data_IF_951352937080
#
_entry.id   IF_951352937080
#
_cell.length_a   1.000
_cell.length_b   1.000
_cell.length_c   1.000
_cell.angle_alpha   90.00
_cell.angle_beta   90.00
_cell.angle_gamma   90.00
#
_symmetry.space_group_name_H-M   'P 1'
#
loop_
_entity.id
_entity.type
_entity.pdbx_description
1 polymer ?
#
# COMPACT_ATOMS: atom_id res chain seq x y z
N UNK A 1 2.87 -3.39 13.37
CA UNK A 1 2.98 -2.12 12.33
C UNK A 1 1.74 -2.40 11.86
N UNK A 2 1.04 -0.73 11.47
CA UNK A 2 -0.13 -0.56 11.57
C UNK A 2 -0.43 -1.76 9.83
N UNK A 3 -1.40 -1.72 9.60
CA UNK A 3 -1.84 -2.54 8.19
C UNK A 3 -2.18 -1.55 7.37
N UNK A 4 -1.34 -1.74 5.72
CA UNK A 4 -1.54 -0.87 4.59
C UNK A 4 -3.01 -0.78 4.55
N UNK A 5 -4.38 -1.49 5.68
CA UNK A 5 -5.44 -1.09 5.17
C UNK A 5 -5.70 0.21 6.10
N UNK A 6 -5.03 -0.17 7.07
CA UNK A 6 -5.30 0.74 8.76
C UNK A 6 -4.31 2.22 8.07
N UNK A 7 -3.05 2.17 7.71
CA UNK A 7 -2.59 3.59 6.79
C UNK A 7 -3.80 4.45 5.98
N UNK A 8 -4.57 3.61 5.13
CA UNK A 8 -4.98 4.25 3.93
C UNK A 8 -6.54 4.94 4.58
N UNK A 9 -6.67 4.37 5.73
CA UNK A 9 -8.08 4.47 6.60
C UNK A 9 -7.74 6.12 6.98
N UNK A 10 -6.63 6.14 7.97
CA UNK A 10 -5.90 7.41 8.54
C UNK A 10 -6.16 8.47 7.62
N UNK A 11 -5.19 8.38 6.49
CA UNK A 11 -5.51 9.35 5.42
C UNK A 11 -6.94 9.63 4.90
N UNK A 12 -7.78 8.45 4.74
CA UNK A 12 -9.28 9.23 4.19
C UNK A 12 -9.99 9.53 5.42
N UNK A 13 -9.77 9.35 6.90
CA UNK A 13 -10.59 10.11 7.45
C UNK A 13 -9.87 11.41 8.10
N UNK A 14 -8.83 11.74 7.85
CA UNK A 14 -8.14 12.91 8.29
C UNK A 14 -8.43 14.04 7.46
N UNK A 15 -8.77 13.39 5.59
CA UNK A 15 -9.45 14.70 4.59
C UNK A 15 -10.97 14.45 4.76
N UNK A 16 -11.63 13.71 6.01
CA UNK A 16 -13.23 13.45 5.69
C UNK A 16 -13.23 13.55 4.66
N UNK A 17 -13.15 12.31 3.74
CA UNK A 17 -13.41 12.16 2.59
C UNK A 17 -14.43 10.45 2.46
N UNK A 18 -15.73 10.68 2.98
CA UNK A 18 -16.70 9.60 2.64
C UNK A 18 -15.53 7.78 1.93
N UNK A 19 -16.37 7.03 2.11
CA UNK A 19 -15.95 5.87 1.84
C UNK A 19 -16.09 6.01 0.52
N UNK A 20 -16.88 6.22 -0.02
CA UNK A 20 -18.09 5.89 -1.09
C UNK A 20 -16.87 6.84 -2.33
N UNK A 21 -16.87 8.03 -1.93
CA UNK A 21 -15.80 9.03 -2.22
C UNK A 21 -14.35 8.21 -3.22
N UNK A 22 -13.77 7.61 -1.99
CA UNK A 22 -12.42 6.85 -2.38
C UNK A 22 -12.83 6.10 -3.64
N UNK A 23 -13.59 4.86 -3.13
CA UNK A 23 -13.97 3.96 -3.75
C UNK A 23 -14.26 3.69 -5.48
N UNK A 24 -15.30 5.08 -5.52
CA UNK A 24 -15.63 5.64 -6.48
C UNK A 24 -14.13 6.50 -7.34
N UNK A 25 -13.11 6.90 -6.95
CA UNK A 25 -12.17 7.13 -7.29
C UNK A 25 -11.01 6.15 -8.04
N UNK A 26 -11.05 4.88 -7.18
CA UNK A 26 -10.70 3.66 -7.24
C UNK A 26 -11.29 3.10 -8.33
N UNK A 27 -12.94 3.14 -8.86
CA UNK A 27 -13.56 2.68 -9.56
C UNK A 27 -13.73 0.74 -8.78
N UNK A 28 -13.79 0.66 -7.81
CA UNK A 28 -14.36 -0.64 -7.18
C UNK A 28 -15.80 0.16 -6.56
N UNK A 29 -16.23 -1.07 -5.74
CA UNK A 29 -17.08 -1.20 -4.69
C UNK A 29 -17.09 -0.35 -3.21
N UNK A 30 -17.81 0.33 -2.83
CA UNK A 30 -17.36 0.78 -1.48
C UNK A 30 -16.88 -0.68 -0.34
N UNK A 31 -17.85 -1.54 -0.79
CA UNK A 31 -17.87 -2.88 0.40
C UNK A 31 -16.10 -3.52 -0.09
N UNK A 32 -15.60 -3.70 -1.30
CA UNK A 32 -13.98 -3.37 -1.35
C UNK A 32 -13.23 -2.63 -0.52
N UNK A 33 -13.49 -1.64 -1.12
CA UNK A 33 -13.20 -0.36 0.03
C UNK A 33 -12.36 -0.89 1.52
N UNK A 34 -13.67 -0.62 2.14
CA UNK A 34 -13.75 -1.16 3.27
C UNK A 34 -13.74 -2.20 4.01
N UNK A 35 -13.27 -3.32 3.20
CA UNK A 35 -12.43 -4.38 3.19
C UNK A 35 -11.59 -4.01 3.39
N UNK A 36 -10.81 -3.44 2.67
CA UNK A 36 -9.36 -3.24 2.62
C UNK A 36 -8.69 -2.42 3.76
N UNK A 37 -9.72 -1.23 3.97
CA UNK A 37 -9.66 -0.57 4.92
C UNK A 37 -9.29 -1.41 6.99
N UNK A 38 -10.22 -1.99 6.56
CA UNK A 38 -9.81 -3.41 7.56
C UNK A 38 -9.33 -4.41 7.38
N UNK A 39 -8.20 -4.21 7.02
CA UNK A 39 -7.41 -5.80 6.51
C UNK A 39 -8.04 -6.78 6.34
N UNK A 40 -9.19 -7.15 5.93
CA UNK A 40 -9.84 -8.26 5.51
C UNK A 40 -9.40 -8.51 3.76
N UNK A 41 -9.06 -7.61 3.16
CA UNK A 41 -8.70 -8.04 2.19
C UNK A 41 -7.92 -7.12 1.30
N UNK A 42 -6.58 -7.56 0.58
CA UNK A 42 -5.84 -6.79 0.34
C UNK A 42 -5.76 -6.06 -0.93
N UNK A 43 -5.16 -4.94 -1.04
CA UNK A 43 -5.12 -3.84 -1.67
C UNK A 43 -4.39 -4.57 -3.00
N UNK A 44 -5.09 -3.98 -4.49
CA UNK A 44 -3.64 -4.57 -5.68
C UNK A 44 -3.11 -3.11 -5.84
N UNK A 45 -2.09 -3.87 -6.51
CA UNK A 45 -0.97 -2.91 -6.95
C UNK A 45 -1.67 -1.34 -7.92
N UNK A 46 -2.27 -2.14 -8.71
CA UNK A 46 -3.17 -0.84 -9.49
C UNK A 46 -4.12 0.62 -8.56
N UNK A 47 -4.36 -0.09 -7.48
CA UNK A 47 -4.92 1.07 -6.69
C UNK A 47 -3.82 2.16 -5.87
N UNK A 48 -2.37 1.79 -5.86
CA UNK A 48 -1.36 2.89 -5.29
C UNK A 48 -1.55 4.23 -5.75
N UNK A 49 -1.74 4.28 -7.03
CA UNK A 49 -1.66 5.20 -7.71
C UNK A 49 -2.81 6.26 -7.28
N UNK A 50 -3.98 5.95 -7.66
CA UNK A 50 -5.44 6.16 -7.28
C UNK A 50 -5.12 6.56 -5.71
N UNK A 51 -4.54 5.74 -5.15
CA UNK A 51 -4.98 5.87 -3.84
C UNK A 51 -4.04 7.44 -2.90
N UNK A 52 -2.82 7.37 -3.72
CA UNK A 52 -1.56 8.46 -3.84
C UNK A 52 -2.32 10.24 -4.04
N UNK A 53 -2.86 10.10 -5.68
CA UNK A 53 -3.61 10.81 -5.79
C UNK A 53 -4.82 11.86 -5.09
N UNK A 54 -5.70 10.69 -4.71
CA UNK A 54 -6.92 10.98 -3.78
C UNK A 54 -6.82 11.35 -2.52
N UNK A 55 -5.76 10.69 -1.42
CA UNK A 55 -5.36 10.88 -0.24
C UNK A 55 -3.89 11.73 -0.19
N UNK A 56 -3.62 12.11 -1.22
CA UNK A 56 -2.13 13.18 -1.08
C UNK A 56 -1.11 12.70 -0.52
N UNK A 57 -0.97 11.62 -1.07
CA UNK A 57 0.16 11.01 -0.35
C UNK A 57 1.32 10.93 -1.36
N UNK A 58 2.50 11.11 -0.95
CA UNK A 58 3.28 11.04 -1.87
C UNK A 58 3.40 9.11 -2.51
N UNK A 59 3.31 8.59 -3.33
CA UNK A 59 3.79 7.21 -3.97
C UNK A 59 4.11 6.52 -3.77
N UNK A 60 5.82 7.35 -3.31
CA UNK A 60 6.91 6.14 -3.00
C UNK A 60 6.61 5.97 -1.39
N UNK A 61 5.86 6.78 -0.78
CA UNK A 61 5.48 5.78 1.03
C UNK A 61 4.41 5.37 0.39
N UNK A 62 3.05 5.72 -0.26
CA UNK A 62 2.26 4.33 -0.33
C UNK A 62 3.03 3.01 -0.92
N UNK A 63 3.59 3.00 -1.72
CA UNK A 63 4.54 2.20 -2.20
C UNK A 63 5.07 1.41 -1.41
N UNK A 64 5.83 2.17 -0.50
CA UNK A 64 6.86 1.05 0.26
C UNK A 64 6.20 0.84 1.29
N UNK A 65 5.38 1.67 2.07
CA UNK A 65 4.10 0.91 3.04
C UNK A 65 3.39 -0.33 2.36
N UNK A 66 2.89 -0.03 0.75
CA UNK A 66 2.23 -1.65 0.56
C UNK A 66 3.15 -2.44 0.57
N UNK A 67 4.34 -2.05 -0.03
CA UNK A 67 5.21 -3.70 -0.32
C UNK A 67 5.95 -4.12 1.15
N UNK A 68 5.94 -3.02 2.47
CA UNK A 68 6.09 -4.01 3.55
C UNK A 68 5.35 -4.65 4.09
N UNK A 69 4.05 -4.04 4.33
CA UNK A 69 2.81 -4.98 4.59
C UNK A 69 2.85 -5.96 3.58
N UNK A 70 2.93 -6.09 2.76
CA UNK A 70 3.28 -7.17 1.96
C UNK A 70 3.88 -8.43 2.22
N UNK A 71 5.06 -7.70 2.09
CA UNK A 71 5.97 -8.70 2.57
C UNK A 71 5.84 -9.78 4.39
N UNK A 72 5.69 -8.53 5.15
CA UNK A 72 5.24 -9.21 6.47
C UNK A 72 4.22 -9.78 6.37
N UNK A 73 2.96 -9.80 5.75
CA UNK A 73 2.11 -10.98 5.51
C UNK A 73 2.62 -12.07 4.86
N UNK A 74 3.18 -11.77 3.82
CA UNK A 74 2.99 -13.38 2.83
C UNK A 74 4.84 -13.84 3.38
N UNK A 75 5.41 -12.85 4.21
CA UNK A 75 6.81 -13.59 4.59
C UNK A 75 7.46 -13.87 6.17
N UNK A 76 6.53 -12.54 7.21
CA UNK A 76 6.76 -12.51 8.65
C UNK A 76 6.82 -13.45 9.62
N UNK A 77 6.85 -14.35 9.67
CA UNK A 77 7.08 -15.18 9.95
C UNK A 77 7.98 -16.71 9.65
N UNK A 78 8.79 -16.11 8.53
CA UNK A 78 9.90 -16.87 8.35
C UNK A 78 11.15 -16.43 9.06
N UNK A 79 12.15 -17.22 9.58
CA UNK A 79 13.52 -16.73 10.51
C UNK A 79 14.13 -16.51 9.85
N UNK A 80 14.82 -16.69 8.24
CA UNK A 80 15.63 -16.11 7.62
C UNK A 80 15.05 -14.74 6.75
N UNK A 81 13.96 -14.20 7.23
CA UNK A 81 13.28 -13.17 5.91
C UNK A 81 14.51 -11.97 5.88
N UNK A 82 14.97 -11.76 7.04
CA UNK A 82 15.81 -10.48 6.66
C UNK A 82 16.86 -10.92 5.80
N UNK A 83 17.56 -11.89 5.66
CA UNK A 83 19.01 -12.29 4.76
C UNK A 83 18.05 -12.20 3.36
N UNK A 84 17.10 -12.93 3.11
CA UNK A 84 16.16 -13.27 1.87
C UNK A 84 15.83 -11.74 1.10
N UNK A 85 15.74 -10.85 2.13
CA UNK A 85 15.64 -9.23 1.30
C UNK A 85 17.02 -9.36 1.30
N UNK A 86 18.08 -9.09 2.02
CA UNK A 86 19.27 -8.59 1.53
C UNK A 86 19.64 -9.41 0.31
N UNK A 87 19.24 -10.75 0.16
CA UNK A 87 19.40 -11.05 -1.15
C UNK A 87 18.51 -11.04 -2.35
N UNK A 88 17.67 -10.71 -2.51
CA UNK A 88 16.50 -10.22 -3.22
C UNK A 88 16.72 -8.49 -3.80
N UNK A 89 17.28 -8.09 -2.47
CA UNK A 89 18.33 -6.20 -3.18
C UNK A 89 18.75 -6.85 -4.55
N UNK A 90 19.89 -7.64 -4.11
CA UNK A 90 20.96 -7.84 -5.29
C UNK A 90 20.63 -8.53 -6.51
N UNK A 91 19.07 -8.95 -6.61
CA UNK A 91 18.23 -9.27 -8.06
C UNK A 91 17.47 -7.79 -8.70
N UNK A 92 17.30 -7.13 -7.47
CA UNK A 92 16.35 -5.87 -8.06
C UNK A 92 16.96 -4.71 -9.27
N UNK A 93 16.60 -4.48 -10.50
CA UNK A 93 17.23 -3.62 -11.40
C UNK A 93 16.72 -2.47 -10.80
N UNK A 94 17.60 -1.45 -10.49
CA UNK A 94 16.72 -0.10 -10.31
C UNK A 94 17.28 0.43 -11.46
N UNK A 95 15.88 0.93 -11.94
CA UNK A 95 16.18 1.69 -13.06
C UNK A 95 16.83 3.06 -12.51
N UNK A 96 17.80 3.36 -13.19
CA UNK A 96 18.54 4.51 -13.34
C UNK A 96 17.76 5.45 -12.47
N UNK A 97 17.70 6.62 -11.62
CA UNK A 97 17.23 7.54 -11.30
C UNK A 97 17.35 8.95 -12.03
N UNK A 98 17.02 9.34 -13.00
CA UNK A 98 17.49 10.67 -13.65
C UNK A 98 17.20 11.53 -12.18
N UNK A 99 18.30 12.01 -11.98
CA UNK A 99 18.06 12.81 -11.09
C UNK A 99 18.09 14.48 -11.99
N UNK A 100 16.56 14.78 -12.58
CA UNK A 100 16.78 16.15 -12.96
C UNK A 100 16.41 17.24 -11.63
#
# INVERSE_FOLDING_TARGET
>A
MESFGSYIRLYRDAKRLPLRKVAAYLDIDTSTLSKIERNERSALPEYLKPLSEILQINLKDIQARFIADKINKDFGEMEYLPEGLKMAEKYIKIPAKEMK
#
